data_IF_447476923051
#
_entry.id   IF_447476923051
#
_cell.length_a   1.000
_cell.length_b   1.000
_cell.length_c   1.000
_cell.angle_alpha   90.00
_cell.angle_beta   90.00
_cell.angle_gamma   90.00
#
_symmetry.space_group_name_H-M   'P 1'
#
loop_
_entity.id
_entity.type
_entity.pdbx_description
1 polymer ?
#
# COMPACT_ATOMS: atom_id res chain seq x y z
N UNK A 1 4.34 19.20 9.21
CA UNK A 1 3.83 18.30 9.31
C UNK A 1 3.00 17.42 7.84
N UNK A 2 3.49 16.24 8.21
CA UNK A 2 3.07 16.11 6.67
C UNK A 2 0.85 15.17 7.14
N UNK A 3 0.28 15.64 6.25
CA UNK A 3 -1.18 15.38 6.23
C UNK A 3 -1.35 14.19 6.57
N UNK A 4 -2.43 13.73 7.46
CA UNK A 4 -2.75 11.88 7.28
C UNK A 4 -2.97 11.75 6.10
N UNK A 5 -3.74 12.46 5.08
CA UNK A 5 -3.94 12.36 3.40
C UNK A 5 -2.95 11.85 2.88
N UNK A 6 -1.54 13.01 3.17
CA UNK A 6 -0.11 12.26 2.45
C UNK A 6 0.60 11.04 3.00
N UNK A 7 0.42 10.73 4.40
CA UNK A 7 0.67 9.05 4.90
C UNK A 7 -0.14 8.38 4.23
N UNK A 8 -1.28 8.66 3.68
CA UNK A 8 -2.83 7.50 3.36
C UNK A 8 -2.01 7.96 1.42
N UNK A 9 -1.94 8.46 1.42
CA UNK A 9 -1.28 8.88 -0.36
C UNK A 9 -0.59 8.11 -1.00
N UNK A 10 0.91 7.25 0.10
CA UNK A 10 1.90 6.67 -0.08
C UNK A 10 1.72 5.23 0.09
N UNK A 11 0.64 4.92 0.56
CA UNK A 11 -0.01 3.55 1.00
C UNK A 11 -0.61 3.34 -0.56
N UNK A 12 -0.88 3.87 -1.54
CA UNK A 12 -1.32 3.19 -2.89
C UNK A 12 -2.62 2.41 -2.49
N UNK A 13 -3.41 2.91 -1.61
CA UNK A 13 -4.66 2.38 -1.60
C UNK A 13 -5.69 1.66 -2.54
N UNK A 14 -5.71 1.90 -3.77
CA UNK A 14 -5.93 1.90 -5.08
C UNK A 14 -5.69 0.39 -5.50
N UNK A 15 -4.20 0.50 -5.21
CA UNK A 15 -3.80 -0.56 -5.44
C UNK A 15 -3.60 -1.96 -4.49
N UNK A 16 -3.21 -1.57 -3.12
CA UNK A 16 -4.01 -2.58 -2.23
C UNK A 16 -5.34 -3.22 -2.31
N UNK A 17 -6.51 -2.11 -2.38
CA UNK A 17 -7.56 -3.04 -2.38
C UNK A 17 -7.74 -4.27 -4.13
N UNK A 18 -7.39 -3.80 -4.85
CA UNK A 18 -6.74 -4.79 -5.81
C UNK A 18 -6.16 -5.84 -5.04
N UNK A 19 -5.50 -5.67 -4.61
CA UNK A 19 -4.59 -7.14 -3.56
C UNK A 19 -5.66 -7.86 -2.97
N UNK A 20 -6.16 -6.97 -2.05
CA UNK A 20 -7.37 -7.71 -1.20
C UNK A 20 -8.42 -8.31 -1.80
N UNK A 21 -9.14 -7.71 -2.91
CA UNK A 21 -10.22 -8.26 -3.69
C UNK A 21 -9.70 -9.61 -4.60
N UNK A 22 -8.42 -9.64 -4.47
CA UNK A 22 -7.63 -11.13 -5.10
C UNK A 22 -7.20 -12.13 -4.38
N UNK A 23 -7.28 -11.78 -2.93
CA UNK A 23 -6.39 -12.19 -2.14
C UNK A 23 -7.37 -13.43 -1.17
N UNK A 24 -8.66 -12.45 -0.98
CA UNK A 24 -10.30 -13.18 -0.79
C UNK A 24 -10.77 -13.71 -1.51
N UNK A 25 -10.61 -13.20 -2.83
CA UNK A 25 -11.40 -14.70 -3.63
C UNK A 25 -10.60 -15.79 -4.08
N UNK A 26 -9.01 -15.61 -3.51
CA UNK A 26 -8.16 -17.16 -3.37
C UNK A 26 -8.81 -18.20 -2.13
N UNK A 27 -8.70 -16.81 -1.15
CA UNK A 27 -9.36 -17.36 -0.38
C UNK A 27 -10.46 -18.24 0.01
N UNK A 28 -11.65 -17.71 -0.67
CA UNK A 28 -12.89 -18.58 -1.14
C UNK A 28 -12.80 -19.79 -1.66
N UNK A 29 -11.99 -19.69 -2.66
CA UNK A 29 -11.42 -20.96 -3.43
C UNK A 29 -10.93 -22.09 -2.91
N UNK A 30 -10.03 -21.69 -2.15
CA UNK A 30 -8.86 -22.76 -1.27
C UNK A 30 -10.04 -24.00 -0.80
N UNK A 31 -11.09 -23.24 -0.29
CA UNK A 31 -11.63 -24.34 0.28
C UNK A 31 -13.16 -24.67 0.17
N UNK A 32 -13.51 -25.87 0.02
CA UNK A 32 -15.08 -25.77 -0.28
C UNK A 32 -16.00 -25.44 0.58
N UNK A 33 -15.80 -24.77 1.77
CA UNK A 33 -16.92 -24.56 2.85
C UNK A 33 -16.16 -22.85 2.70
N UNK A 34 -17.10 -22.07 3.64
CA UNK A 34 -16.94 -20.67 4.32
C UNK A 34 -15.83 -20.76 5.46
N UNK A 35 -14.36 -20.15 5.08
CA UNK A 35 -13.79 -20.33 6.51
C UNK A 35 -13.71 -19.08 7.11
N UNK A 36 -12.99 -19.69 8.45
CA UNK A 36 -13.88 -18.91 9.65
C UNK A 36 -13.45 -17.71 10.21
N UNK A 37 -14.69 -16.25 9.73
CA UNK A 37 -14.54 -15.37 9.87
C UNK A 37 -13.49 -14.59 10.27
N UNK A 38 -13.12 -15.03 11.36
CA UNK A 38 -12.08 -14.80 12.12
C UNK A 38 -10.67 -14.84 11.92
N UNK A 39 -10.52 -16.09 10.47
CA UNK A 39 -9.04 -16.08 9.50
C UNK A 39 -9.13 -15.15 8.82
N UNK A 40 -10.37 -14.74 8.10
CA UNK A 40 -10.58 -13.87 7.00
C UNK A 40 -10.36 -12.20 7.57
N UNK A 41 -10.70 -11.91 8.52
CA UNK A 41 -10.29 -10.85 8.90
C UNK A 41 -8.48 -10.63 9.18
N UNK A 42 -7.94 -11.43 9.94
CA UNK A 42 -6.92 -11.54 10.42
C UNK A 42 -5.43 -11.42 9.08
N UNK A 43 -5.89 -12.02 8.52
CA UNK A 43 -5.23 -12.45 6.78
C UNK A 43 -5.39 -11.69 6.41
N UNK A 44 -6.41 -11.09 5.62
CA UNK A 44 -6.59 -9.58 5.11
C UNK A 44 -5.67 -8.69 5.81
N UNK A 45 -6.25 -8.16 7.10
CA UNK A 45 -5.43 -7.57 7.48
C UNK A 45 -3.66 -7.42 7.84
N UNK A 46 -3.02 -8.77 7.55
CA UNK A 46 -1.78 -8.91 7.46
C UNK A 46 -1.54 -8.68 6.05
N UNK A 47 -2.19 -9.12 4.49
CA UNK A 47 -2.05 -8.89 3.61
C UNK A 47 -1.97 -7.41 3.21
N UNK A 48 -3.10 -6.77 3.84
CA UNK A 48 -3.15 -5.24 3.51
C UNK A 48 -1.95 -4.70 4.35
N UNK A 49 -1.73 -4.90 5.55
CA UNK A 49 -0.39 -4.35 5.90
C UNK A 49 1.32 -4.85 5.29
N UNK A 50 1.07 -5.68 5.25
CA UNK A 50 2.21 -6.08 4.06
C UNK A 50 2.05 -5.19 2.57
N UNK A 51 0.99 -5.10 2.41
CA UNK A 51 1.25 -4.33 0.53
C UNK A 51 1.25 -2.81 0.51
N UNK A 52 0.52 -2.65 1.72
CA UNK A 52 1.11 -1.11 1.99
C UNK A 52 2.52 -0.63 1.99
N UNK A 53 3.29 -1.53 3.42
CA UNK A 53 4.37 -1.78 3.66
C UNK A 53 5.05 -1.99 2.05
N UNK A 54 5.04 -2.63 0.90
CA UNK A 54 5.66 -2.72 -0.10
C UNK A 54 5.04 -1.41 -0.98
N UNK A 55 4.24 -0.68 -0.37
CA UNK A 55 3.80 0.29 -1.52
C UNK A 55 4.85 1.88 -0.96
N UNK A 56 5.06 1.76 0.11
CA UNK A 56 5.88 2.79 1.01
C UNK A 56 7.07 2.66 0.26
N UNK A 57 7.83 1.26 0.64
CA UNK A 57 8.99 0.98 0.35
C UNK A 57 9.19 1.35 -1.23
N UNK A 58 8.42 0.83 -2.19
CA UNK A 58 8.58 1.16 -3.62
C UNK A 58 8.61 2.63 -3.58
N UNK A 59 7.75 3.54 -3.12
CA UNK A 59 7.76 4.90 -2.93
C UNK A 59 9.15 5.55 -2.50
N UNK A 60 9.72 4.71 -1.44
CA UNK A 60 11.25 4.79 -0.77
C UNK A 60 12.47 4.84 -2.16
N UNK A 61 12.43 3.80 -2.50
CA UNK A 61 13.58 3.33 -3.37
C UNK A 61 13.16 4.41 -5.05
N UNK A 62 11.93 4.19 -5.59
CA UNK A 62 12.16 5.43 -6.80
C UNK A 62 11.96 6.71 -5.99
N UNK A 63 12.00 7.32 -4.86
CA UNK A 63 12.19 8.97 -4.63
C UNK A 63 13.15 8.97 -5.09
N UNK A 64 14.69 9.14 -5.80
CA UNK A 64 15.64 9.79 -6.85
C UNK A 64 15.24 9.44 -8.16
N UNK A 65 14.24 8.76 -8.57
CA UNK A 65 13.83 8.74 -10.09
C UNK A 65 12.82 9.43 -10.46
N UNK A 66 12.02 9.58 -9.43
CA UNK A 66 10.59 10.46 -9.26
C UNK A 66 11.21 11.93 -8.78
N UNK A 67 12.08 12.23 -8.88
CA UNK A 67 12.91 13.60 -8.88
C UNK A 67 12.41 13.95 -10.26
N UNK A 68 13.26 12.98 -10.87
CA UNK A 68 14.10 13.28 -12.09
C UNK A 68 12.91 12.83 -13.11
N UNK A 69 11.94 12.58 -12.84
CA UNK A 69 10.86 12.38 -14.20
C UNK A 69 9.62 13.66 -13.75
N UNK A 70 9.66 14.02 -15.40
CA UNK A 70 8.27 14.89 -15.27
C UNK A 70 6.86 14.78 -14.65
N UNK A 71 6.21 13.65 -14.88
CA UNK A 71 5.30 13.27 -14.28
C UNK A 71 5.10 12.50 -12.76
N UNK A 72 6.13 12.37 -12.32
CA UNK A 72 6.01 12.30 -10.77
C UNK A 72 7.16 13.34 -9.90
N UNK A 73 7.27 14.11 -10.30
CA UNK A 73 8.16 14.98 -9.56
C UNK A 73 7.13 15.82 -8.50
N UNK A 74 6.02 16.09 -8.91
CA UNK A 74 5.27 16.46 -7.71
C UNK A 74 4.64 15.54 -6.87
N UNK A 75 4.83 14.50 -6.68
CA UNK A 75 4.90 13.49 -5.85
C UNK A 75 4.95 14.26 -4.31
N UNK A 76 4.14 14.13 -2.83
CA UNK A 76 5.08 14.50 -1.58
C UNK A 76 6.20 14.02 -1.14
N UNK A 77 7.09 12.82 -1.61
CA UNK A 77 8.25 12.55 -1.22
C UNK A 77 9.77 13.55 -2.05
N UNK A 78 9.28 13.74 -3.19
CA UNK A 78 10.06 14.29 -4.23
C UNK A 78 10.05 15.98 -3.82
N UNK A 79 8.43 16.32 -3.60
CA UNK A 79 8.09 17.57 -2.79
C UNK A 79 8.62 18.07 -1.22
N UNK A 80 9.82 17.06 -0.71
CA UNK A 80 9.82 16.80 0.92
C UNK A 80 8.81 17.47 2.07
N UNK A 81 7.52 16.66 1.31
CA UNK A 81 6.16 17.11 2.49
C UNK A 81 6.28 16.14 3.09
N UNK A 82 6.85 15.22 3.20
CA UNK A 82 6.90 13.89 3.83
C UNK A 82 9.07 13.25 3.59
N UNK A 83 9.14 13.47 4.76
CA UNK A 83 10.58 13.33 4.62
C UNK A 83 10.78 11.78 4.85
N UNK A 84 11.97 11.31 4.09
CA UNK A 84 12.55 9.59 4.14
C UNK A 84 12.31 8.92 4.97
N UNK A 85 12.89 10.10 6.37
CA UNK A 85 12.61 9.24 7.74
C UNK A 85 11.22 8.91 8.50
N UNK A 86 10.05 9.23 7.36
CA UNK A 86 8.66 9.53 8.08
C UNK A 86 8.24 8.47 7.08
N UNK A 87 8.53 8.33 5.75
CA UNK A 87 7.86 6.99 4.69
C UNK A 87 8.70 5.97 5.66
#
# INVERSE_FOLDING_TARGET
MPSITDLLGLCKLKVVSLIMITAVVGMLLAVPYLPNLLLIIVASAGIALSAMSAAVFNHIVDEKIDIQMSRTSRRPLPQGKVSRNQA
#
